data_IF_252228429619
#
_entry.id   IF_252228429619
#
_cell.length_a   1.000
_cell.length_b   1.000
_cell.length_c   1.000
_cell.angle_alpha   90.00
_cell.angle_beta   90.00
_cell.angle_gamma   90.00
#
_symmetry.space_group_name_H-M   'P 1'
#
loop_
_entity.id
_entity.type
_entity.pdbx_description
1 polymer ?
#
# COMPACT_ATOMS: atom_id res chain seq x y z
N UNK A 1 26.23 -16.68 -15.83
CA UNK A 1 25.11 -16.61 -14.76
C UNK A 1 24.33 -15.35 -15.49
N UNK A 2 22.81 -15.19 -15.68
CA UNK A 2 21.87 -14.28 -16.45
C UNK A 2 22.68 -12.79 -15.77
N UNK A 3 22.63 -13.04 -14.80
CA UNK A 3 22.91 -11.56 -13.43
C UNK A 3 24.44 -11.00 -14.05
N UNK A 4 25.34 -11.60 -14.82
CA UNK A 4 26.21 -11.05 -14.95
C UNK A 4 26.23 -10.42 -16.48
N UNK A 5 25.22 -10.72 -17.59
CA UNK A 5 24.97 -10.64 -18.77
C UNK A 5 24.41 -8.91 -18.41
N UNK A 6 23.62 -8.91 -17.39
CA UNK A 6 22.84 -8.01 -17.06
C UNK A 6 23.63 -6.28 -17.14
N UNK A 7 24.66 -6.95 -15.98
CA UNK A 7 25.59 -6.10 -15.15
C UNK A 7 26.00 -5.54 -16.52
N UNK A 8 26.77 -6.35 -17.19
CA UNK A 8 27.99 -6.02 -18.04
C UNK A 8 27.10 -5.17 -19.77
N UNK A 9 25.71 -5.02 -19.36
CA UNK A 9 24.81 -4.66 -20.53
C UNK A 9 24.60 -3.14 -20.57
N UNK A 10 24.74 -2.77 -19.61
CA UNK A 10 24.11 -1.37 -18.93
C UNK A 10 22.60 -1.69 -19.06
N UNK A 11 22.00 -2.58 -18.75
CA UNK A 11 20.60 -2.80 -18.55
C UNK A 11 20.59 -2.15 -16.96
N UNK A 12 19.98 -1.68 -16.59
CA UNK A 12 19.29 -1.31 -15.54
C UNK A 12 18.16 -2.70 -14.82
N UNK A 13 18.51 -3.82 -14.90
CA UNK A 13 17.04 -4.13 -14.62
C UNK A 13 16.49 -3.79 -13.52
N UNK A 14 14.99 -3.74 -13.94
CA UNK A 14 13.63 -3.09 -12.97
C UNK A 14 13.83 -4.36 -12.24
N UNK A 15 14.06 -4.64 -11.29
CA UNK A 15 13.81 -5.44 -10.13
C UNK A 15 13.01 -5.10 -9.29
N UNK A 16 11.53 -6.05 -9.89
CA UNK A 16 10.34 -5.38 -8.92
C UNK A 16 10.47 -5.64 -7.48
N UNK A 17 9.92 -4.77 -6.80
CA UNK A 17 9.91 -4.39 -5.64
C UNK A 17 9.57 -5.79 -4.57
N UNK A 18 10.65 -5.94 -4.11
CA UNK A 18 10.55 -7.23 -3.23
C UNK A 18 9.38 -7.66 -2.05
N UNK A 19 9.12 -6.24 -1.76
CA UNK A 19 8.02 -6.50 -0.91
C UNK A 19 6.65 -6.66 -1.40
N UNK A 20 6.16 -7.16 -2.11
CA UNK A 20 4.65 -7.46 -2.49
C UNK A 20 4.54 -8.45 -1.81
N UNK A 21 3.33 -8.61 -1.22
CA UNK A 21 2.54 -9.46 -0.13
C UNK A 21 2.16 -10.82 -1.16
N UNK A 22 2.31 -11.65 -0.65
CA UNK A 22 2.26 -13.22 -1.49
C UNK A 22 1.01 -13.53 -1.98
N UNK A 23 0.48 -13.45 -1.23
CA UNK A 23 -1.23 -13.87 -1.14
C UNK A 23 -1.94 -12.27 -1.26
N UNK A 24 -3.03 -11.85 -0.44
CA UNK A 24 -3.99 -10.60 -0.37
C UNK A 24 -3.30 -9.70 -1.37
N UNK A 25 -3.57 -9.38 -2.09
CA UNK A 25 -3.85 -7.47 -2.63
C UNK A 25 -4.67 -6.42 -1.64
N UNK A 26 -5.22 -6.88 -0.43
CA UNK A 26 -5.88 -6.33 0.57
C UNK A 26 -5.71 -6.64 2.18
N UNK A 27 -5.01 -5.96 3.08
CA UNK A 27 -5.07 -6.26 4.57
C UNK A 27 -5.93 -5.25 5.18
N UNK A 28 -6.59 -5.58 6.87
CA UNK A 28 -7.36 -5.08 7.52
C UNK A 28 -6.54 -4.56 8.51
N UNK A 29 -6.83 -3.22 9.02
CA UNK A 29 -5.88 -3.06 9.89
C UNK A 29 -6.53 -3.13 11.08
N UNK A 30 -5.94 -4.07 11.62
CA UNK A 30 -6.15 -4.85 13.73
C UNK A 30 -7.45 -4.93 13.15
N UNK A 31 -8.15 -4.67 13.94
CA UNK A 31 -9.48 -5.26 14.17
C UNK A 31 -10.59 -3.63 13.87
N UNK A 32 -10.24 -2.90 12.79
CA UNK A 32 -11.02 -2.36 12.12
C UNK A 32 -11.35 -2.38 10.98
N UNK A 33 -12.75 -1.37 10.53
CA UNK A 33 -13.12 -1.97 9.24
C UNK A 33 -12.06 -0.74 7.63
N UNK A 34 -10.83 -0.58 8.51
CA UNK A 34 -10.08 -0.09 7.31
C UNK A 34 -9.17 -1.40 7.07
N UNK A 35 -8.98 -0.71 5.35
CA UNK A 35 -8.26 -1.72 4.37
C UNK A 35 -7.01 -1.33 4.15
N UNK A 36 -6.25 -1.37 3.63
CA UNK A 36 -5.02 -1.25 3.13
C UNK A 36 -4.56 -1.88 2.24
N UNK A 37 -4.40 -1.84 0.59
CA UNK A 37 -3.31 -2.39 -0.46
C UNK A 37 -1.89 -2.14 -0.41
N UNK A 38 -1.48 -3.16 -0.95
CA UNK A 38 0.32 -2.65 -1.42
C UNK A 38 0.91 -1.48 -1.69
N UNK A 39 0.25 -0.91 -2.42
CA UNK A 39 0.14 0.69 -2.79
C UNK A 39 0.00 1.51 -1.55
N UNK A 40 -0.06 0.89 -0.73
CA UNK A 40 -0.55 2.31 0.48
C UNK A 40 -1.68 2.97 0.29
N UNK A 41 -2.83 2.52 -0.67
CA UNK A 41 -4.04 2.55 -0.29
C UNK A 41 -5.02 2.57 0.50
N UNK A 42 -5.83 3.55 1.29
CA UNK A 42 -6.64 3.05 2.74
C UNK A 42 -7.93 3.21 2.13
N UNK A 43 -8.68 2.24 2.88
CA UNK A 43 -10.43 2.24 2.17
C UNK A 43 -11.10 1.71 3.41
N UNK A 44 -11.89 3.04 3.53
CA UNK A 44 -13.28 2.30 4.77
C UNK A 44 -14.24 1.26 4.09
N UNK A 45 -14.42 0.00 4.77
CA UNK A 45 -15.91 -0.83 4.69
C UNK A 45 -17.00 -0.30 5.49
N UNK A 46 -17.47 0.01 4.49
CA UNK A 46 -19.39 0.56 4.98
C UNK A 46 -19.68 -0.83 5.70
N UNK A 47 -20.75 -0.69 6.27
CA UNK A 47 -21.89 -1.57 6.57
C UNK A 47 -22.25 -2.73 5.66
N UNK A 48 -22.38 -2.15 4.22
CA UNK A 48 -23.09 -2.80 2.92
C UNK A 48 -21.66 -3.47 2.42
N UNK A 49 -20.51 -3.45 3.31
CA UNK A 49 -19.27 -4.26 2.73
C UNK A 49 -18.75 -3.85 1.12
N UNK A 50 -19.14 -2.61 1.37
CA UNK A 50 -18.24 -1.47 -0.03
C UNK A 50 -17.45 -0.80 0.27
N UNK A 51 -16.04 -0.82 -0.38
CA UNK A 51 -15.13 -0.50 0.06
C UNK A 51 -14.97 1.07 -0.92
N UNK A 52 -15.14 2.13 0.22
CA UNK A 52 -14.65 3.85 -0.16
C UNK A 52 -13.01 4.05 0.05
N UNK A 53 -12.60 4.83 -0.71
CA UNK A 53 -11.09 4.89 -0.70
C UNK A 53 -10.90 6.06 0.10
N UNK A 54 -10.40 6.46 0.95
CA UNK A 54 -9.86 7.06 1.97
C UNK A 54 -8.77 8.32 1.31
N UNK A 55 -8.88 9.59 1.40
CA UNK A 55 -7.80 10.40 1.49
C UNK A 55 -7.15 10.61 2.79
N UNK A 56 -5.40 10.40 2.76
CA UNK A 56 -4.62 11.24 3.20
C UNK A 56 -4.71 12.59 3.52
N UNK A 57 -5.02 12.78 4.62
CA UNK A 57 -5.24 14.13 5.26
C UNK A 57 -3.70 14.75 6.07
N UNK A 58 -2.88 13.90 5.81
CA UNK A 58 -1.28 14.31 6.72
C UNK A 58 -1.40 13.46 7.41
N UNK A 59 -0.33 13.54 8.53
CA UNK A 59 0.41 13.10 9.67
C UNK A 59 0.44 14.39 11.16
N UNK A 60 0.14 13.35 11.82
CA UNK A 60 0.15 14.00 13.41
C UNK A 60 0.73 13.69 13.80
N UNK A 61 1.99 14.46 14.42
CA UNK A 61 2.90 14.62 15.23
C UNK A 61 2.60 14.25 17.15
N UNK A 62 1.43 14.66 17.36
CA UNK A 62 0.71 14.78 18.57
C UNK A 62 0.61 13.80 19.00
N UNK A 63 -0.06 12.21 18.27
CA UNK A 63 -0.30 11.12 18.27
C UNK A 63 0.42 10.05 17.40
N UNK A 64 1.61 10.48 16.97
CA UNK A 64 2.31 9.50 15.58
C UNK A 64 1.78 9.18 15.03
N UNK A 65 0.61 9.55 14.10
CA UNK A 65 -0.43 8.84 13.20
C UNK A 65 -0.84 9.59 12.11
N UNK A 66 -0.98 9.16 11.55
CA UNK A 66 -1.11 9.12 9.30
C UNK A 66 -3.06 9.58 9.64
N UNK A 67 -3.09 10.88 9.06
CA UNK A 67 -4.52 10.87 8.74
C UNK A 67 -4.95 10.51 7.66
N UNK A 68 -6.25 9.94 7.61
CA UNK A 68 -7.19 9.61 6.82
C UNK A 68 -8.37 9.88 6.40
N UNK A 69 -9.24 10.62 5.55
CA UNK A 69 -10.57 11.18 5.33
C UNK A 69 -11.43 10.57 4.39
N UNK A 70 -12.69 10.82 4.46
CA UNK A 70 -13.47 10.84 3.30
C UNK A 70 -13.28 12.18 2.29
N UNK A 71 -13.49 11.52 0.64
CA UNK A 71 -13.77 13.06 -0.38
C UNK A 71 -14.52 14.20 0.18
N UNK A 72 -14.89 15.52 0.59
CA UNK A 72 -15.16 16.05 0.18
C UNK A 72 -16.74 15.95 -1.07
#
# INVERSE_FOLDING_TARGET
PLQNLLEDAEIIPIIENPHKWKEDEMRQYLDTDLMYNQSGEVFWIDEKGQSIRLIYKGYDKSCDSLRYGFHP
#
